data_IF_006782197893
#
_entry.id   IF_006782197893
#
_cell.length_a   1.000
_cell.length_b   1.000
_cell.length_c   1.000
_cell.angle_alpha   90.00
_cell.angle_beta   90.00
_cell.angle_gamma   90.00
#
_symmetry.space_group_name_H-M   'P 1'
#
loop_
_entity.id
_entity.type
_entity.pdbx_description
1 polymer ?
#
# COMPACT_ATOMS: atom_id res chain seq x y z
N UNK A 1 28.48 -11.31 16.02
CA UNK A 1 27.20 -10.50 17.13
C UNK A 1 26.04 -11.19 16.74
N UNK A 2 25.83 -11.62 18.21
CA UNK A 2 24.16 -12.23 18.64
C UNK A 2 23.12 -11.27 17.85
N UNK A 3 22.31 -11.67 17.14
CA UNK A 3 21.38 -11.27 16.15
C UNK A 3 20.22 -10.52 17.18
N UNK A 4 20.40 -11.07 18.31
CA UNK A 4 18.81 -10.30 19.96
C UNK A 4 20.10 -10.47 20.48
N UNK A 5 19.73 -9.34 20.93
CA UNK A 5 20.76 -8.09 22.05
C UNK A 5 19.43 -7.92 23.46
N UNK A 6 19.87 -8.16 24.56
CA UNK A 6 19.17 -8.42 26.00
C UNK A 6 19.81 -7.18 27.00
N UNK A 7 18.86 -6.16 26.84
CA UNK A 7 19.48 -5.52 28.36
C UNK A 7 18.33 -6.15 29.39
N UNK A 8 19.22 -7.37 30.22
CA UNK A 8 19.35 -7.72 31.13
C UNK A 8 18.74 -7.25 32.45
N UNK A 9 18.92 -5.30 32.68
CA UNK A 9 18.50 -4.89 33.69
C UNK A 9 17.27 -4.23 33.74
N UNK A 10 16.50 -4.35 32.40
CA UNK A 10 15.12 -4.34 31.43
C UNK A 10 14.21 -5.15 31.59
N UNK A 11 14.68 -6.53 31.28
CA UNK A 11 14.07 -7.73 31.07
C UNK A 11 13.58 -8.14 32.09
N UNK A 12 12.02 -8.40 32.24
CA UNK A 12 11.61 -8.45 33.48
C UNK A 12 11.18 -10.27 33.25
N UNK A 13 11.77 -11.00 32.34
CA UNK A 13 11.69 -12.51 32.08
C UNK A 13 10.40 -12.82 32.18
N UNK A 14 9.67 -12.35 31.18
CA UNK A 14 8.29 -12.12 31.05
C UNK A 14 8.10 -13.52 30.02
N UNK A 15 8.74 -13.52 29.12
CA UNK A 15 9.06 -14.65 27.78
C UNK A 15 7.74 -13.86 26.77
N UNK A 16 7.42 -12.28 26.79
CA UNK A 16 6.56 -12.31 25.74
C UNK A 16 7.11 -12.20 24.31
N UNK A 17 8.70 -12.29 24.14
CA UNK A 17 9.32 -11.98 22.90
C UNK A 17 9.06 -13.83 22.12
N UNK A 18 9.38 -14.45 22.97
CA UNK A 18 9.44 -15.69 23.32
C UNK A 18 8.50 -16.37 22.26
N UNK A 19 7.16 -15.57 23.27
CA UNK A 19 5.83 -16.14 22.82
C UNK A 19 4.90 -15.29 21.36
N UNK A 20 5.40 -14.37 21.11
CA UNK A 20 5.14 -13.85 20.47
C UNK A 20 5.82 -13.94 18.57
N UNK A 21 7.08 -14.70 19.07
CA UNK A 21 8.05 -15.05 17.54
C UNK A 21 7.14 -15.92 16.97
N UNK A 22 6.63 -15.37 15.48
CA UNK A 22 6.15 -16.61 14.42
C UNK A 22 6.81 -17.21 14.03
N UNK A 23 8.33 -17.33 14.05
CA UNK A 23 9.20 -18.16 13.57
C UNK A 23 9.59 -19.39 14.70
N UNK A 24 9.03 -19.34 15.89
CA UNK A 24 9.34 -20.14 17.06
C UNK A 24 11.16 -19.91 17.37
N UNK A 25 11.66 -19.02 16.95
CA UNK A 25 13.14 -19.24 17.21
C UNK A 25 13.64 -18.52 18.24
N UNK A 26 13.12 -17.84 19.12
CA UNK A 26 13.09 -17.25 20.58
C UNK A 26 13.02 -18.11 21.63
N UNK A 27 14.27 -18.92 22.29
CA UNK A 27 13.91 -19.95 23.42
C UNK A 27 13.79 -19.02 24.50
N UNK A 28 13.09 -19.38 25.96
CA UNK A 28 13.42 -18.59 27.47
C UNK A 28 12.84 -20.03 27.97
N UNK A 29 13.50 -20.27 29.01
CA UNK A 29 13.75 -21.13 30.20
C UNK A 29 12.88 -20.70 31.35
N UNK A 30 12.31 -19.60 31.48
CA UNK A 30 11.54 -18.92 32.62
C UNK A 30 12.43 -17.66 33.48
N UNK A 31 11.82 -17.50 34.56
CA UNK A 31 12.56 -16.87 35.62
C UNK A 31 13.95 -17.45 35.83
N UNK A 32 14.54 -16.24 36.03
CA UNK A 32 16.51 -17.04 36.01
C UNK A 32 16.96 -17.20 35.00
N UNK A 33 16.15 -17.12 34.04
CA UNK A 33 17.27 -17.16 32.64
C UNK A 33 16.61 -15.58 31.14
N UNK A 34 17.14 -15.87 30.94
CA UNK A 34 16.75 -14.49 29.44
C UNK A 34 16.69 -15.37 28.03
N UNK A 35 15.55 -14.56 27.45
CA UNK A 35 15.55 -14.98 26.29
C UNK A 35 16.72 -15.17 24.92
N UNK A 36 16.53 -16.25 24.37
CA UNK A 36 17.98 -16.17 23.37
C UNK A 36 17.51 -16.65 21.93
N UNK A 37 18.10 -16.94 20.76
CA UNK A 37 18.47 -17.34 19.45
C UNK A 37 19.45 -18.41 19.39
N UNK A 38 19.32 -19.24 19.06
CA UNK A 38 20.52 -20.14 18.60
C UNK A 38 20.86 -20.01 17.47
N UNK A 39 22.58 -19.81 17.17
CA UNK A 39 23.13 -19.54 16.10
C UNK A 39 22.23 -20.17 14.79
N UNK A 40 22.13 -21.78 15.27
CA UNK A 40 21.66 -22.48 13.68
C UNK A 40 20.11 -21.76 13.24
N UNK A 41 19.65 -21.11 14.45
CA UNK A 41 18.09 -20.66 13.88
C UNK A 41 18.11 -18.98 13.42
N UNK A 42 18.88 -18.45 13.46
CA UNK A 42 19.44 -16.92 13.51
C UNK A 42 18.77 -16.81 11.69
N UNK A 43 19.18 -17.82 10.96
CA UNK A 43 19.09 -17.81 8.90
C UNK A 43 17.55 -17.71 9.63
N UNK A 44 16.59 -18.44 10.20
CA UNK A 44 14.97 -18.35 9.94
C UNK A 44 14.40 -17.14 10.08
N UNK A 45 15.14 -16.06 10.62
CA UNK A 45 14.59 -15.05 11.15
C UNK A 45 13.92 -14.33 9.94
N UNK A 46 12.60 -13.80 9.91
CA UNK A 46 12.37 -12.74 9.12
C UNK A 46 12.25 -11.21 9.34
N UNK A 47 13.59 -11.03 10.33
CA UNK A 47 13.43 -9.67 10.54
C UNK A 47 12.03 -8.77 11.13
N UNK A 48 11.26 -9.01 11.67
CA UNK A 48 9.79 -8.63 11.35
C UNK A 48 9.88 -7.79 12.81
N UNK A 49 10.74 -7.66 14.01
CA UNK A 49 10.84 -6.84 14.96
C UNK A 49 9.84 -7.42 16.20
N UNK A 50 9.11 -7.98 16.04
CA UNK A 50 8.02 -8.41 16.75
C UNK A 50 8.63 -8.56 18.29
N UNK A 51 9.57 -9.13 18.82
CA UNK A 51 10.50 -9.62 19.46
C UNK A 51 11.09 -8.04 20.39
N UNK A 52 11.24 -7.53 19.29
CA UNK A 52 11.42 -5.19 20.06
C UNK A 52 9.81 -4.75 20.86
N UNK A 53 9.15 -4.92 19.45
CA UNK A 53 7.61 -4.17 19.70
C UNK A 53 6.91 -4.87 21.18
N UNK A 54 6.86 -6.28 20.99
CA UNK A 54 6.08 -6.50 22.12
C UNK A 54 6.69 -6.17 23.59
N UNK A 55 7.54 -6.31 23.68
CA UNK A 55 8.37 -6.18 25.03
C UNK A 55 7.77 -4.62 25.80
N UNK A 56 7.80 -4.40 27.25
CA UNK A 56 7.21 -3.28 27.31
C UNK A 56 7.95 -2.68 28.29
N UNK A 57 8.99 -3.43 28.38
CA UNK A 57 10.02 -2.91 29.47
C UNK A 57 11.28 -2.08 28.59
N UNK A 58 10.93 -2.39 26.67
CA UNK A 58 12.15 -1.87 26.06
C UNK A 58 13.63 -2.24 26.41
N UNK A 59 13.13 -3.77 26.31
CA UNK A 59 14.32 -4.24 27.02
C UNK A 59 15.41 -5.62 25.97
N UNK A 60 14.40 -5.25 24.39
CA UNK A 60 15.17 -6.03 23.42
C UNK A 60 15.69 -5.50 22.18
N UNK A 61 16.86 -5.44 21.80
CA UNK A 61 17.30 -4.55 20.95
C UNK A 61 17.79 -6.18 19.47
N UNK A 62 17.15 -5.60 18.45
CA UNK A 62 17.69 -6.56 17.00
C UNK A 62 18.32 -5.85 16.41
N UNK A 63 19.68 -6.65 15.77
CA UNK A 63 20.84 -5.95 14.75
C UNK A 63 19.93 -5.16 13.52
N UNK A 64 18.88 -5.85 12.94
CA UNK A 64 18.33 -5.27 11.98
C UNK A 64 17.01 -4.72 11.92
N UNK A 65 16.71 -4.80 13.06
CA UNK A 65 15.47 -3.93 13.88
C UNK A 65 15.94 -3.04 14.99
N UNK A 66 16.58 -2.09 15.19
CA UNK A 66 17.76 -1.70 16.87
C UNK A 66 16.35 -0.34 17.20
N UNK A 67 15.76 -1.11 18.86
CA UNK A 67 15.04 -0.45 19.44
C UNK A 67 14.85 1.31 19.59
N UNK A 68 16.19 1.64 19.23
CA UNK A 68 16.44 2.61 19.00
C UNK A 68 15.51 3.47 18.00
N UNK A 69 15.30 2.59 16.49
CA UNK A 69 14.10 3.02 15.57
C UNK A 69 12.98 2.83 15.59
N UNK A 70 13.01 2.17 16.74
CA UNK A 70 11.02 1.56 17.02
C UNK A 70 10.52 2.45 18.57
N UNK A 71 10.06 3.48 17.76
CA UNK A 71 9.21 4.77 18.56
C UNK A 71 7.87 3.95 19.22
N UNK A 72 8.42 4.08 20.52
CA UNK A 72 7.36 4.05 21.70
C UNK A 72 5.54 4.19 21.14
N UNK A 73 4.46 3.56 21.55
CA UNK A 73 3.42 3.64 21.00
C UNK A 73 3.02 5.29 21.87
N UNK A 74 2.25 5.79 21.41
CA UNK A 74 2.08 7.21 22.45
C UNK A 74 0.31 7.03 22.82
N UNK A 75 0.23 6.97 24.02
CA UNK A 75 -1.28 6.45 24.49
C UNK A 75 -2.17 8.00 24.29
N UNK A 76 -1.74 8.97 23.62
CA UNK A 76 -2.25 9.74 23.44
C UNK A 76 -3.00 10.20 21.86
N UNK A 77 -2.16 9.53 20.58
CA UNK A 77 -2.43 9.42 19.85
C UNK A 77 -3.61 8.13 19.17
N UNK A 78 -3.52 7.03 20.59
CA UNK A 78 -4.80 6.13 20.31
C UNK A 78 -6.12 6.82 20.30
N UNK A 79 -6.53 6.29 18.49
CA UNK A 79 -8.01 6.45 18.76
C UNK A 79 -9.04 5.66 19.33
N UNK A 80 -10.00 5.99 19.15
CA UNK A 80 -11.47 5.08 19.74
C UNK A 80 -11.81 4.55 18.69
N UNK A 81 -12.67 3.43 18.75
CA UNK A 81 -13.24 2.84 17.89
C UNK A 81 -14.27 3.56 17.79
N UNK A 82 -15.01 4.43 17.46
CA UNK A 82 -15.67 4.96 16.80
C UNK A 82 -14.97 6.13 16.01
N UNK A 83 -13.84 6.93 16.53
CA UNK A 83 -13.61 7.44 15.48
C UNK A 83 -12.42 6.51 14.14
N UNK A 84 -12.35 5.48 14.64
CA UNK A 84 -12.05 4.38 13.69
C UNK A 84 -13.09 4.03 12.71
N UNK A 85 -14.16 3.71 12.98
CA UNK A 85 -15.46 3.67 12.07
C UNK A 85 -15.83 4.98 11.28
N UNK A 86 -15.45 5.63 11.71
CA UNK A 86 -15.48 6.77 10.98
C UNK A 86 -14.62 7.16 9.53
N UNK A 87 -13.54 7.03 9.96
CA UNK A 87 -12.21 6.90 9.69
C UNK A 87 -12.57 6.14 8.22
N UNK A 88 -12.83 5.14 8.61
CA UNK A 88 -12.21 3.95 7.58
C UNK A 88 -13.73 3.97 6.59
N UNK A 89 -14.75 4.39 7.24
CA UNK A 89 -16.48 4.38 6.61
C UNK A 89 -15.86 5.77 5.42
N UNK A 90 -15.65 6.64 5.62
CA UNK A 90 -15.39 8.00 5.60
C UNK A 90 -14.36 8.27 4.23
N UNK A 91 -13.91 7.10 3.53
CA UNK A 91 -12.96 6.99 2.47
C UNK A 91 -13.91 6.97 1.00
N UNK A 92 -13.56 7.62 0.26
CA UNK A 92 -14.57 7.99 -1.39
C UNK A 92 -13.14 7.99 -2.14
N UNK A 93 -13.81 7.47 -3.33
CA UNK A 93 -12.92 7.42 -4.90
C UNK A 93 -13.42 9.26 -4.92
N UNK A 94 -12.21 9.67 -4.95
CA UNK A 94 -12.12 11.03 -5.85
C UNK A 94 -11.74 11.22 -6.94
N UNK A 95 -12.81 11.53 -8.14
CA UNK A 95 -12.66 11.46 -9.59
C UNK A 95 -12.60 13.33 -10.12
N UNK A 96 -12.33 14.07 -8.78
CA UNK A 96 -12.57 15.59 -9.51
C UNK A 96 -11.19 16.28 -8.71
N UNK A 97 -10.32 16.33 -9.28
CA UNK A 97 -9.13 17.08 -9.46
C UNK A 97 -8.93 18.62 -9.51
N UNK A 98 -8.20 19.00 -8.38
CA UNK A 98 -7.48 21.16 -8.44
C UNK A 98 -6.80 20.48 -9.65
N UNK A 99 -6.37 21.67 -10.45
CA UNK A 99 -5.32 21.73 -11.27
C UNK A 99 -4.33 22.36 -10.52
N UNK A 100 -3.93 21.26 -8.80
CA UNK A 100 -2.65 21.85 -7.64
C UNK A 100 -1.68 20.47 -8.32
N UNK A 101 -0.43 20.94 -8.46
CA UNK A 101 0.04 19.62 -8.24
C UNK A 101 0.70 19.11 -6.97
N UNK A 102 1.29 17.83 -6.29
CA UNK A 102 1.20 17.27 -5.33
C UNK A 102 2.59 17.01 -5.15
N UNK A 103 2.84 17.86 -4.00
CA UNK A 103 4.28 17.96 -3.12
C UNK A 103 5.11 16.88 -3.03
N UNK A 104 6.40 17.01 -3.65
CA UNK A 104 6.65 15.33 -3.53
C UNK A 104 7.11 14.83 -2.34
N UNK A 105 7.60 15.67 -1.25
CA UNK A 105 7.55 16.19 0.36
C UNK A 105 6.24 14.95 0.77
N UNK A 106 5.01 15.72 0.29
CA UNK A 106 3.75 15.15 0.80
C UNK A 106 3.47 13.22 0.18
N UNK A 107 4.29 13.40 -0.95
CA UNK A 107 4.25 12.18 -1.43
C UNK A 107 4.75 10.79 -0.75
N UNK A 108 6.27 11.64 -0.46
CA UNK A 108 7.29 10.84 0.22
C UNK A 108 7.02 10.32 1.33
N UNK A 109 5.95 11.19 2.43
CA UNK A 109 5.89 10.70 3.78
C UNK A 109 4.43 10.13 3.68
N UNK A 110 3.60 10.07 2.37
CA UNK A 110 2.10 8.88 2.20
C UNK A 110 2.82 7.11 1.90
N UNK A 111 4.34 7.89 0.79
CA UNK A 111 4.93 6.70 0.75
C UNK A 111 5.39 6.13 1.77
N UNK A 112 6.09 6.41 2.74
CA UNK A 112 6.77 6.35 3.73
C UNK A 112 5.75 5.88 5.26
N UNK A 113 4.75 6.43 5.25
CA UNK A 113 3.31 5.53 5.94
C UNK A 113 2.60 4.29 5.48
N UNK A 114 3.07 4.03 4.29
CA UNK A 114 2.38 3.03 3.48
C UNK A 114 3.10 1.56 3.18
N UNK A 115 4.50 2.23 3.75
CA UNK A 115 5.43 1.06 3.69
C UNK A 115 5.22 0.09 4.69
N UNK A 116 4.68 0.97 6.33
CA UNK A 116 3.81 -0.45 7.34
C UNK A 116 2.58 -1.07 7.46
N UNK A 117 2.18 -1.14 5.64
CA UNK A 117 0.83 -1.96 5.26
C UNK A 117 1.90 -3.62 5.49
N UNK A 118 1.01 -4.64 6.00
CA UNK A 118 1.74 -5.78 6.45
C UNK A 118 2.31 -6.62 4.69
N UNK A 119 3.10 -7.30 4.67
CA UNK A 119 3.39 -8.20 3.84
C UNK A 119 4.13 -9.65 4.01
N UNK A 120 3.51 -10.38 3.33
CA UNK A 120 3.96 -11.90 3.42
C UNK A 120 5.39 -11.95 3.81
N UNK A 121 5.40 -13.02 4.89
CA UNK A 121 6.59 -13.51 5.30
C UNK A 121 7.70 -11.98 5.74
N UNK A 122 6.99 -10.55 6.07
CA UNK A 122 7.93 -9.59 6.02
C UNK A 122 8.47 -9.04 5.32
N UNK A 123 8.75 -9.57 3.70
CA UNK A 123 9.25 -9.41 2.75
C UNK A 123 9.71 -7.99 2.25
N UNK A 124 8.38 -7.13 2.44
CA UNK A 124 8.66 -5.53 1.94
C UNK A 124 8.88 -5.14 0.68
N UNK A 125 7.79 -5.90 -0.30
CA UNK A 125 8.55 -5.75 -2.35
C UNK A 125 8.04 -4.77 -2.32
N UNK A 126 7.75 -4.17 -1.87
CA UNK A 126 6.83 -3.18 -2.56
C UNK A 126 7.57 -2.42 -2.93
N UNK A 127 7.71 -1.91 -4.73
CA UNK A 127 8.11 -1.06 -5.02
C UNK A 127 7.10 -0.05 -5.47
N UNK A 128 7.82 1.48 -5.67
CA UNK A 128 6.80 2.79 -6.57
C UNK A 128 7.18 3.79 -7.41
N UNK A 129 6.46 3.64 -8.03
CA UNK A 129 6.68 4.76 -9.76
C UNK A 129 5.56 5.55 -9.47
N UNK A 130 6.28 7.28 -9.39
CA UNK A 130 5.29 8.32 -9.14
C UNK A 130 5.31 9.07 -10.63
N UNK A 131 4.36 9.31 -10.96
CA UNK A 131 4.28 10.20 -12.09
C UNK A 131 3.90 11.78 -11.70
N UNK A 132 4.25 12.77 -12.13
CA UNK A 132 3.52 14.30 -11.68
C UNK A 132 4.12 14.71 -12.65
N UNK A 133 4.25 14.51 -14.44
CA UNK A 133 4.36 15.52 -15.50
C UNK A 133 2.88 15.41 -15.82
N UNK A 134 2.58 16.49 -16.20
CA UNK A 134 1.52 16.56 -16.66
C UNK A 134 1.37 15.82 -18.41
N UNK A 135 2.38 16.31 -18.85
CA UNK A 135 2.08 15.75 -20.27
C UNK A 135 2.41 14.36 -20.72
N UNK A 136 3.43 13.78 -19.49
CA UNK A 136 3.20 12.23 -19.33
C UNK A 136 2.13 11.50 -18.98
N UNK A 137 0.88 12.02 -18.13
CA UNK A 137 -0.25 11.31 -17.81
C UNK A 137 -0.87 11.59 -18.77
N UNK A 138 -1.68 12.61 -19.71
CA UNK A 138 -2.03 13.35 -20.73
C UNK A 138 -1.56 12.01 -21.81
N UNK A 139 -0.36 11.55 -22.05
CA UNK A 139 0.09 10.99 -22.97
C UNK A 139 -0.52 9.21 -22.71
N UNK A 140 -0.63 8.62 -21.52
CA UNK A 140 -0.78 7.76 -21.04
C UNK A 140 -1.94 7.50 -21.25
N UNK A 141 -2.93 8.49 -20.66
CA UNK A 141 -4.45 8.39 -20.78
C UNK A 141 -4.82 8.27 -22.64
N UNK A 142 -4.27 9.13 -23.21
CA UNK A 142 -4.17 9.10 -24.85
C UNK A 142 -3.72 7.32 -25.37
N UNK A 143 -2.81 6.75 -24.78
CA UNK A 143 -2.52 5.32 -25.51
C UNK A 143 -3.65 4.51 -24.67
N UNK A 144 -3.91 4.74 -23.90
CA UNK A 144 -5.99 3.74 -23.27
C UNK A 144 -6.52 4.14 -23.57
N UNK A 145 -6.68 5.41 -25.04
CA UNK A 145 -8.13 5.40 -25.65
C UNK A 145 -7.76 4.85 -26.87
N UNK A 146 -6.55 5.32 -27.74
CA UNK A 146 -5.85 4.51 -29.20
C UNK A 146 -6.22 2.92 -28.62
N UNK A 147 -5.88 2.54 -27.67
CA UNK A 147 -6.24 1.22 -27.34
C UNK A 147 -7.59 0.74 -27.21
N UNK A 148 -7.99 1.38 -26.86
CA UNK A 148 -10.09 1.04 -26.79
C UNK A 148 -10.14 1.12 -27.94
N UNK A 149 -10.07 2.21 -29.27
CA UNK A 149 -10.38 2.73 -30.31
C UNK A 149 -9.95 1.33 -31.20
N UNK A 150 -8.80 0.96 -31.02
CA UNK A 150 -8.21 -0.51 -31.45
C UNK A 150 -9.27 -1.71 -31.65
N UNK A 151 -9.51 -1.48 -30.50
CA UNK A 151 -10.65 -2.61 -30.30
C UNK A 151 -11.97 -2.75 -30.46
N UNK A 152 -12.43 -1.78 -30.95
CA UNK A 152 -13.67 -1.24 -31.23
C UNK A 152 -14.20 -1.72 -32.38
N UNK A 153 -12.53 -1.39 -33.56
CA UNK A 153 -12.33 -1.87 -35.01
C UNK A 153 -12.57 -2.98 -34.95
N UNK A 154 -11.72 -3.92 -34.22
CA UNK A 154 -11.60 -5.27 -34.17
C UNK A 154 -12.59 -6.54 -33.66
N UNK A 155 -13.71 -7.08 -34.96
CA UNK A 155 -14.75 -7.92 -34.90
C UNK A 155 -14.72 -8.95 -34.23
N UNK A 156 -13.12 -9.57 -33.41
CA UNK A 156 -12.81 -10.70 -32.69
C UNK A 156 -12.85 -10.10 -31.05
N UNK A 157 -12.11 -9.05 -30.97
CA UNK A 157 -12.37 -8.57 -29.62
C UNK A 157 -13.54 -8.23 -28.54
N UNK A 158 -13.22 -8.87 -27.75
CA UNK A 158 -14.25 -8.61 -26.30
C UNK A 158 -14.27 -7.16 -25.76
N UNK A 159 -15.09 -6.32 -26.69
CA UNK A 159 -15.27 -5.19 -26.03
C UNK A 159 -16.24 -4.81 -24.83
N UNK A 160 -16.00 -3.94 -24.10
CA UNK A 160 -16.90 -3.81 -22.80
C UNK A 160 -17.79 -2.31 -23.25
N UNK A 161 -19.38 -2.16 -23.32
CA UNK A 161 -20.17 -1.61 -23.87
C UNK A 161 -19.61 0.25 -23.80
N UNK A 162 -18.94 0.13 -22.15
CA UNK A 162 -18.53 1.65 -21.95
C UNK A 162 -17.27 2.02 -22.68
N UNK A 163 -16.57 1.29 -23.49
CA UNK A 163 -15.15 2.08 -24.28
C UNK A 163 -15.70 2.74 -25.49
N UNK A 164 -16.97 2.70 -26.27
CA UNK A 164 -17.10 3.75 -27.01
C UNK A 164 -17.75 5.41 -26.35
N UNK A 165 -18.21 5.06 -25.21
CA UNK A 165 -18.45 6.32 -24.28
C UNK A 165 -16.95 6.81 -23.91
N UNK A 166 -15.98 6.23 -23.10
CA UNK A 166 -14.59 6.43 -22.94
C UNK A 166 -14.32 7.13 -24.34
N UNK A 167 -13.71 6.96 -25.35
CA UNK A 167 -13.14 7.14 -26.73
C UNK A 167 -14.06 8.94 -27.15
N UNK A 168 -15.27 8.34 -26.80
CA UNK A 168 -16.45 9.53 -27.32
C UNK A 168 -15.72 10.98 -26.39
N UNK A 169 -15.83 10.64 -25.03
CA UNK A 169 -15.35 11.75 -24.26
C UNK A 169 -13.91 12.19 -24.50
N UNK A 170 -13.32 11.59 -24.78
CA UNK A 170 -11.71 11.76 -24.86
C UNK A 170 -12.13 12.78 -26.03
N UNK A 171 -12.30 12.73 -27.63
CA UNK A 171 -12.71 13.38 -28.39
C UNK A 171 -13.32 14.81 -28.05
N UNK A 172 -14.26 14.69 -27.33
CA UNK A 172 -14.83 16.19 -26.65
C UNK A 172 -14.09 16.98 -25.47
N UNK A 173 -12.35 16.13 -24.96
CA UNK A 173 -11.78 17.25 -24.46
C UNK A 173 -11.65 16.33 -22.75
N UNK A 174 -12.15 15.20 -23.03
CA UNK A 174 -12.58 14.66 -21.42
C UNK A 174 -12.08 13.84 -21.24
N UNK A 175 -10.53 13.73 -20.26
CA UNK A 175 -9.87 12.57 -19.78
C UNK A 175 -11.00 11.68 -18.99
N UNK A 176 -10.97 10.59 -19.10
CA UNK A 176 -12.12 9.79 -18.39
C UNK A 176 -11.19 8.79 -17.64
N UNK A 177 -9.63 8.50 -18.12
CA UNK A 177 -9.25 7.72 -17.99
C UNK A 177 -8.31 7.93 -16.86
N UNK A 178 -7.34 9.01 -16.58
CA UNK A 178 -7.16 9.32 -15.33
C UNK A 178 -7.65 10.76 -14.84
N UNK A 179 -8.67 11.16 -15.28
CA UNK A 179 -9.50 12.14 -14.75
C UNK A 179 -8.88 13.27 -14.50
N UNK A 180 -7.98 13.91 -15.24
CA UNK A 180 -7.10 15.31 -15.38
C UNK A 180 -6.35 15.32 -13.52
N UNK A 181 -6.36 13.81 -13.16
CA UNK A 181 -5.34 13.52 -11.73
C UNK A 181 -3.92 14.44 -11.94
N UNK A 182 -3.51 15.30 -10.79
CA UNK A 182 -1.77 15.94 -11.43
C UNK A 182 -1.26 14.78 -11.22
N UNK A 183 -1.21 13.60 -10.05
CA UNK A 183 -0.34 12.96 -10.35
C UNK A 183 -1.06 11.48 -10.20
N UNK A 184 0.13 10.15 -10.56
CA UNK A 184 -0.15 9.22 -10.75
C UNK A 184 1.02 8.21 -9.68
N UNK A 185 0.14 7.86 -8.84
CA UNK A 185 1.24 6.58 -7.73
C UNK A 185 0.79 5.10 -8.01
N UNK A 186 1.80 4.32 -8.73
CA UNK A 186 1.81 3.27 -8.95
C UNK A 186 2.53 2.12 -7.79
N UNK A 187 1.93 1.42 -7.08
CA UNK A 187 2.60 0.44 -6.49
C UNK A 187 2.60 -1.00 -7.30
N UNK A 188 4.26 -1.18 -6.89
CA UNK A 188 4.66 -2.41 -8.17
C UNK A 188 5.50 -3.67 -7.27
N UNK A 189 5.33 -5.33 -7.63
CA UNK A 189 6.05 -5.73 -7.01
C UNK A 189 6.90 -6.68 -7.92
N UNK A 190 7.85 -7.30 -8.08
CA UNK A 190 8.19 -8.60 -8.56
C UNK A 190 8.16 -9.99 -8.25
N UNK A 191 8.35 -11.56 -8.42
CA UNK A 191 8.53 -12.26 -7.80
C UNK A 191 7.42 -13.56 -8.71
N UNK A 192 7.41 -14.67 -8.28
CA UNK A 192 7.07 -15.50 -8.31
C UNK A 192 5.09 -15.81 -7.65
N UNK A 193 5.12 -15.31 -6.71
CA UNK A 193 4.02 -15.26 -5.67
C UNK A 193 2.49 -14.47 -6.20
N UNK A 194 1.39 -15.17 -6.50
CA UNK A 194 0.09 -13.98 -6.51
C UNK A 194 -0.02 -13.53 -5.26
N UNK A 195 0.77 -13.65 -3.80
CA UNK A 195 0.65 -12.90 -2.70
C UNK A 195 1.30 -11.84 -2.63
N UNK A 196 2.11 -11.33 -3.82
CA UNK A 196 2.50 -10.17 -3.53
C UNK A 196 1.41 -9.06 -4.56
N UNK A 197 0.12 -9.57 -5.38
CA UNK A 197 -0.61 -8.63 -5.31
C UNK A 197 -1.43 -8.33 -4.27
N UNK A 198 -1.52 -8.95 -3.59
CA UNK A 198 -2.29 -8.82 -1.59
C UNK A 198 -1.35 -7.50 -1.08
N UNK A 199 0.12 -7.71 -1.43
CA UNK A 199 1.12 -6.84 -0.82
C UNK A 199 0.98 -5.74 -1.38
N UNK A 200 0.44 -5.34 -2.67
CA UNK A 200 0.51 -4.29 -3.21
C UNK A 200 -0.68 -3.34 -2.96
N UNK A 201 -1.96 -4.06 -3.01
CA UNK A 201 -3.36 -4.24 -2.46
C UNK A 201 -2.92 -3.26 -1.32
N UNK A 202 -2.43 -3.84 -0.34
CA UNK A 202 -2.56 -3.03 1.05
C UNK A 202 -1.76 -2.32 1.30
N UNK A 203 -0.23 -2.04 0.83
CA UNK A 203 0.26 -0.64 0.73
C UNK A 203 -0.30 0.45 0.14
N UNK A 204 -0.93 0.38 -1.21
CA UNK A 204 -2.17 1.09 -1.87
C UNK A 204 -3.24 1.85 -0.70
N UNK A 205 -3.54 0.75 0.15
CA UNK A 205 -4.54 0.73 1.14
C UNK A 205 -4.19 1.93 2.13
N UNK A 206 -3.03 1.63 2.97
CA UNK A 206 -2.45 2.75 3.88
C UNK A 206 -2.38 3.76 3.12
N UNK A 207 -2.07 4.25 1.54
CA UNK A 207 -1.50 5.41 1.04
C UNK A 207 -2.72 6.20 0.81
N UNK A 208 -4.06 5.49 0.49
CA UNK A 208 -5.39 6.06 0.42
C UNK A 208 -6.00 6.55 1.42
N UNK A 209 -5.61 5.66 2.52
CA UNK A 209 -6.31 6.30 3.96
C UNK A 209 -5.50 7.14 4.42
N UNK A 210 -4.20 7.62 4.22
CA UNK A 210 -3.97 8.49 4.45
C UNK A 210 -3.75 9.69 3.86
N UNK A 211 -3.58 9.51 2.62
CA UNK A 211 -4.29 11.07 1.89
C UNK A 211 -5.13 12.27 2.23
N UNK A 212 -6.28 11.93 2.71
CA UNK A 212 -7.19 12.74 3.06
C UNK A 212 -6.29 13.65 4.36
N UNK A 213 -5.88 13.08 5.00
CA UNK A 213 -5.10 14.18 6.65
C UNK A 213 -4.43 15.42 5.57
N UNK A 214 -3.65 14.73 4.73
CA UNK A 214 -2.84 15.85 3.87
C UNK A 214 -3.49 16.67 2.87
N UNK A 215 -4.85 16.88 2.55
CA UNK A 215 -6.11 17.48 1.60
C UNK A 215 -5.97 16.74 0.51
N UNK A 216 -5.76 15.64 0.00
CA UNK A 216 -5.40 14.78 -0.98
C UNK A 216 -6.25 13.73 -0.85
N UNK A 217 -6.92 13.83 -2.47
CA UNK A 217 -8.00 12.27 -2.25
C UNK A 217 -7.31 11.47 -3.71
N UNK A 218 -7.45 10.33 -3.86
CA UNK A 218 -7.38 9.38 -4.58
C UNK A 218 -8.66 8.56 -5.26
N UNK A 219 -8.10 7.65 -6.21
CA UNK A 219 -9.17 6.58 -7.28
C UNK A 219 -7.96 6.04 -7.52
N UNK A 220 -8.62 4.48 -7.23
CA UNK A 220 -8.14 3.65 -8.42
C UNK A 220 -8.14 3.61 -9.75
N UNK A 221 -6.96 3.66 -10.26
CA UNK A 221 -6.85 3.97 -12.10
C UNK A 221 -6.79 2.39 -12.34
N UNK A 222 -8.52 2.10 -12.46
CA UNK A 222 -9.07 0.40 -12.95
C UNK A 222 -8.60 0.41 -14.28
N UNK A 223 -9.52 1.08 -14.93
CA UNK A 223 -9.23 1.27 -16.44
C UNK A 223 -7.62 1.19 -17.40
N UNK A 224 -7.04 1.70 -16.41
CA UNK A 224 -5.21 1.86 -16.96
C UNK A 224 -4.48 0.92 -16.45
N UNK A 225 -5.12 0.08 -15.19
CA UNK A 225 -4.53 -1.15 -15.02
C UNK A 225 -4.98 -2.45 -15.51
N UNK A 226 -6.26 -2.36 -15.95
CA UNK A 226 -6.59 -3.50 -17.60
C UNK A 226 -6.13 -3.07 -18.41
N UNK A 227 -5.73 -1.96 -18.71
CA UNK A 227 -5.05 -1.58 -20.44
C UNK A 227 -3.85 -2.27 -20.43
N UNK A 228 -2.92 -2.03 -19.70
CA UNK A 228 -1.74 -2.24 -18.82
C UNK A 228 -1.91 -4.20 -18.49
N UNK A 229 -2.45 -4.54 -17.97
CA UNK A 229 -2.77 -6.04 -18.04
C UNK A 229 -2.46 -6.62 -19.48
N UNK A 230 -3.44 -6.14 -19.89
CA UNK A 230 -4.32 -6.46 -21.80
C UNK A 230 -3.11 -6.28 -22.79
N UNK A 231 -2.16 -5.41 -22.48
CA UNK A 231 -1.07 -4.48 -23.22
C UNK A 231 0.41 -4.35 -22.54
N UNK A 232 0.97 -5.57 -22.89
CA UNK A 232 2.50 -4.86 -22.48
C UNK A 232 3.25 -3.78 -23.08
N UNK A 233 2.82 -3.37 -23.53
CA UNK A 233 3.39 -2.30 -24.46
C UNK A 233 2.85 -0.87 -23.76
N UNK A 234 1.73 -0.30 -22.98
CA UNK A 234 1.34 0.24 -22.28
C UNK A 234 1.90 0.32 -20.91
N UNK A 235 1.99 -0.66 -20.61
CA UNK A 235 2.91 -1.13 -19.20
C UNK A 235 4.06 -0.33 -19.01
N UNK A 236 4.53 -0.87 -20.30
CA UNK A 236 6.07 -0.26 -20.64
C UNK A 236 6.16 1.53 -20.77
N UNK A 237 5.02 1.61 -21.40
CA UNK A 237 5.08 3.18 -22.14
C UNK A 237 4.75 4.19 -20.43
N UNK A 238 3.73 3.40 -19.48
CA UNK A 238 3.86 3.79 -17.92
C UNK A 238 4.99 4.16 -17.42
N UNK A 239 6.28 3.09 -18.06
CA UNK A 239 7.09 2.92 -16.84
C UNK A 239 7.69 2.03 -16.29
N UNK A 240 6.94 0.93 -16.28
CA UNK A 240 6.70 -0.31 -15.46
C UNK A 240 7.64 -1.30 -16.16
N UNK A 241 8.72 -1.74 -15.06
CA UNK A 241 9.48 -2.84 -15.88
C UNK A 241 8.49 -4.26 -16.34
N UNK A 242 9.27 -4.64 -17.29
CA UNK A 242 8.35 -6.31 -17.67
C UNK A 242 8.19 -7.07 -16.91
N UNK A 243 9.19 -7.50 -15.88
CA UNK A 243 9.32 -8.34 -14.14
C UNK A 243 8.30 -8.13 -13.11
N UNK A 244 7.92 -6.87 -13.06
CA UNK A 244 6.81 -6.39 -12.05
C UNK A 244 5.25 -7.04 -12.22
N UNK A 245 4.99 -8.17 -12.72
CA UNK A 245 3.58 -8.28 -13.05
C UNK A 245 2.49 -7.98 -11.81
N UNK A 246 2.71 -7.69 -10.76
CA UNK A 246 1.93 -7.59 -9.83
C UNK A 246 2.01 -5.96 -9.88
N UNK A 247 1.27 -4.80 -10.20
CA UNK A 247 0.71 -3.60 -9.97
C UNK A 247 -0.67 -3.26 -9.70
N UNK A 248 -0.31 -1.68 -9.41
CA UNK A 248 -1.48 -1.18 -9.13
C UNK A 248 -1.51 0.49 -9.29
N UNK A 249 -2.14 1.44 -10.71
CA UNK A 249 -2.40 2.52 -10.48
C UNK A 249 -3.00 3.60 -9.87
N UNK A 250 -2.61 4.75 -8.64
CA UNK A 250 -3.65 5.31 -8.12
C UNK A 250 -3.81 6.45 -8.55
N UNK A 251 -4.57 7.18 -8.99
CA UNK A 251 -4.57 8.60 -9.13
C UNK A 251 -4.78 9.53 -7.85
N UNK A 252 -3.81 10.72 -7.67
CA UNK A 252 -4.12 11.11 -6.37
C UNK A 252 -3.54 12.87 -6.52
N UNK A 253 -4.22 13.70 -6.42
CA UNK A 253 -4.17 14.94 -6.26
C UNK A 253 -5.57 15.69 -5.38
N UNK A 254 -5.23 16.94 -5.36
CA UNK A 254 -6.20 18.00 -4.30
C UNK A 254 -7.51 17.65 -4.67
N UNK A 255 -8.46 17.76 -3.37
CA UNK A 255 -9.70 17.29 -4.02
C UNK A 255 -10.65 18.62 -4.10
N UNK A 256 -11.34 18.47 -5.70
CA UNK A 256 -12.61 19.43 -5.81
C UNK A 256 -14.04 19.39 -5.14
N UNK A 257 -13.60 18.38 -4.39
CA UNK A 257 -15.03 17.83 -3.53
C UNK A 257 -15.25 17.70 -2.54
N UNK A 258 -15.83 17.62 -1.74
CA UNK A 258 -16.38 17.58 -0.11
C UNK A 258 -17.24 16.74 0.50
N UNK A 259 -17.30 15.65 0.70
CA UNK A 259 -18.08 14.81 1.42
C UNK A 259 -18.10 14.94 2.98
N UNK A 260 -19.64 15.46 3.21
CA UNK A 260 -20.53 15.20 4.67
C UNK A 260 -21.26 14.99 5.16
N UNK A 261 -21.47 13.18 4.15
CA UNK A 261 -22.23 11.94 5.22
C UNK A 261 -21.62 10.58 4.83
N UNK A 262 -21.94 9.99 5.73
CA UNK A 262 -21.52 8.29 5.43
C UNK A 262 -22.30 7.56 4.46
N UNK A 263 -22.24 6.87 3.37
CA UNK A 263 -23.28 6.39 2.63
C UNK A 263 -22.96 4.87 3.07
N UNK A 264 -24.48 4.44 3.57
CA UNK A 264 -24.37 3.12 3.93
C UNK A 264 -23.69 1.95 2.75
N UNK A 265 -23.36 1.20 3.09
CA UNK A 265 -22.93 -0.35 2.51
C UNK A 265 -24.33 -1.63 2.45
N UNK A 266 -24.41 -2.31 1.35
CA UNK A 266 -25.27 -3.08 1.52
C UNK A 266 -24.63 -3.67 2.65
N UNK A 267 -25.19 -4.71 3.73
CA UNK A 267 -24.99 -5.31 4.56
C UNK A 267 -24.08 -6.43 4.52
N UNK A 268 -23.05 -7.07 5.28
CA UNK A 268 -22.51 -8.34 4.91
C UNK A 268 -23.13 -9.55 5.57
N UNK A 269 -22.86 -10.55 4.51
CA UNK A 269 -23.87 -11.74 4.92
C UNK A 269 -22.47 -12.31 5.82
N UNK A 270 -22.96 -13.07 7.06
CA UNK A 270 -21.83 -13.48 8.26
C UNK A 270 -22.16 -14.64 8.79
N UNK A 271 -21.46 -16.04 8.27
CA UNK A 271 -21.72 -17.51 8.75
C UNK A 271 -20.66 -17.71 10.08
N UNK A 272 -21.47 -17.74 11.12
CA UNK A 272 -20.44 -18.52 12.09
C UNK A 272 -20.57 -19.57 12.41
N UNK A 273 -19.16 -20.16 12.25
CA UNK A 273 -18.56 -21.74 12.50
C UNK A 273 -17.69 -22.00 14.11
#
# INVERSE_FOLDING_TARGET
>A
MSMLIIDQKKCAQDGLCAADCPMGIIHFEGKGHFPEIAAANEAACIRCGHCVAVCPHGALDHSEVPLASCTALDEALVISSAQADQFLRSRRSIRQFKNKPVERTTMQRLIETARYAPSASNARLVEWLVIDDRQRLEAISAKVIDWMGSLLQDPKATVMPYYQVLVNAWDAGVDSILRSAPCLVTAMAKGPESVRLIDVTLALSYLELAAPKYGLGTCWAGLLQGAMLANPALKQAVGIPRDYPYHFPLMIGYSKVRYYRLPERKPPVIHWG
#
